data_IF_765932740517
#
_entry.id   IF_765932740517
#
_cell.length_a   1.000
_cell.length_b   1.000
_cell.length_c   1.000
_cell.angle_alpha   90.00
_cell.angle_beta   90.00
_cell.angle_gamma   90.00
#
_symmetry.space_group_name_H-M   'P 1'
#
loop_
_entity.id
_entity.type
_entity.pdbx_description
1 polymer ?
#
# COMPACT_ATOMS: atom_id res chain seq x y z
N UNK A 1 3.70 -15.65 26.16
CA UNK A 1 4.16 -16.01 24.46
C UNK A 1 4.20 -15.25 23.67
N UNK A 2 4.78 -14.24 23.20
CA UNK A 2 4.57 -13.61 21.92
C UNK A 2 4.47 -14.01 20.67
N UNK A 3 3.79 -13.79 20.03
CA UNK A 3 3.19 -13.89 18.81
C UNK A 3 3.47 -13.07 17.67
N UNK A 4 3.70 -13.75 16.78
CA UNK A 4 4.07 -13.19 15.94
C UNK A 4 3.52 -11.90 15.03
N UNK A 5 3.69 -10.73 15.51
CA UNK A 5 2.18 -9.67 14.65
C UNK A 5 2.69 -9.81 13.04
N UNK A 6 1.26 -9.90 12.82
CA UNK A 6 1.11 -9.59 11.61
C UNK A 6 0.95 -8.48 11.23
N UNK A 7 0.89 -8.19 10.28
CA UNK A 7 0.94 -6.67 9.72
C UNK A 7 -0.17 -6.16 9.43
N UNK A 8 -1.18 -5.32 10.31
CA UNK A 8 -2.29 -4.83 9.86
C UNK A 8 -2.59 -3.52 9.16
N UNK A 9 -2.95 -4.00 7.82
CA UNK A 9 -3.26 -2.83 6.69
C UNK A 9 -4.63 -2.44 6.72
N UNK A 10 -4.85 -0.52 6.64
CA UNK A 10 -6.25 0.06 6.41
C UNK A 10 -5.94 0.13 4.95
N UNK A 11 -7.38 0.35 4.82
CA UNK A 11 -7.36 0.82 3.42
C UNK A 11 -7.37 2.46 2.60
N UNK A 12 -6.85 3.23 1.95
CA UNK A 12 -6.40 4.20 1.48
C UNK A 12 -7.32 4.38 0.38
N UNK A 13 -8.06 5.34 0.52
CA UNK A 13 -8.45 5.62 -1.11
C UNK A 13 -7.98 6.93 -1.77
N UNK A 14 -7.28 6.81 -3.00
CA UNK A 14 -6.67 7.52 -3.72
C UNK A 14 -7.35 8.04 -4.61
N UNK A 15 -7.37 8.98 -5.71
CA UNK A 15 -7.97 9.20 -6.75
C UNK A 15 -6.26 8.96 -8.37
N UNK A 16 -6.41 8.42 -8.95
CA UNK A 16 -5.39 8.54 -10.22
C UNK A 16 -5.19 9.84 -11.09
N UNK A 17 -4.25 10.25 -11.10
CA UNK A 17 -4.23 11.77 -11.70
C UNK A 17 -3.27 11.10 -12.96
N UNK A 18 -3.35 11.99 -13.82
CA UNK A 18 -2.78 12.33 -14.94
C UNK A 18 -1.60 11.67 -15.24
N UNK A 19 -0.67 10.70 -15.71
CA UNK A 19 0.70 10.32 -15.41
C UNK A 19 0.77 9.46 -14.25
N UNK A 20 0.39 9.21 -13.65
CA UNK A 20 -0.04 8.18 -12.83
C UNK A 20 0.23 6.73 -12.87
N UNK A 21 1.28 6.02 -12.42
CA UNK A 21 1.22 4.57 -12.68
C UNK A 21 1.10 3.56 -11.80
N UNK A 22 0.82 2.57 -11.72
CA UNK A 22 0.67 2.04 -10.44
C UNK A 22 1.78 1.07 -9.58
N UNK A 23 2.81 1.30 -10.63
CA UNK A 23 4.25 1.66 -9.90
C UNK A 23 4.78 2.72 -9.08
N UNK A 24 4.21 3.48 -9.69
CA UNK A 24 4.74 4.90 -8.54
C UNK A 24 3.72 5.13 -7.69
N UNK A 25 2.84 4.70 -7.76
CA UNK A 25 1.50 4.71 -6.68
C UNK A 25 2.00 3.87 -5.60
N UNK A 26 2.27 2.55 -6.10
CA UNK A 26 2.90 1.16 -5.11
C UNK A 26 3.99 1.75 -4.18
N UNK A 27 4.76 2.71 -5.43
CA UNK A 27 6.37 2.99 -4.64
C UNK A 27 5.58 3.87 -3.69
N UNK A 28 5.05 4.69 -3.90
CA UNK A 28 4.53 6.06 -2.96
C UNK A 28 4.02 5.74 -1.45
N UNK A 29 3.06 4.23 -1.62
CA UNK A 29 2.91 3.59 -0.78
C UNK A 29 3.03 2.64 0.06
N UNK A 30 4.71 2.50 -0.29
CA UNK A 30 5.44 0.99 0.49
C UNK A 30 6.15 2.12 1.08
N UNK A 31 6.38 1.23 2.59
CA UNK A 31 7.43 1.19 3.13
C UNK A 31 9.23 0.92 2.26
N UNK A 32 10.09 1.33 3.35
CA UNK A 32 11.27 1.05 2.67
C UNK A 32 11.40 -0.73 2.76
N UNK A 33 11.13 -1.62 3.70
CA UNK A 33 11.37 -2.84 4.02
C UNK A 33 10.62 -3.65 2.90
N UNK A 34 9.20 -2.64 2.08
CA UNK A 34 8.47 -3.67 1.75
C UNK A 34 8.74 -3.77 -0.29
N UNK A 35 8.81 -4.68 -0.79
CA UNK A 35 8.81 -4.65 -2.40
C UNK A 35 7.77 -4.18 -2.86
N UNK A 36 8.37 -3.31 -4.12
CA UNK A 36 6.94 -2.76 -5.07
C UNK A 36 6.63 -3.65 -5.64
N UNK A 37 6.96 -4.22 -6.08
CA UNK A 37 6.32 -5.78 -7.16
C UNK A 37 5.21 -6.03 -5.83
N UNK A 38 5.44 -6.15 -5.04
CA UNK A 38 4.47 -7.04 -3.95
C UNK A 38 3.23 -6.28 -3.48
N UNK A 39 3.57 -4.74 -3.65
CA UNK A 39 2.74 -3.91 -3.51
C UNK A 39 1.78 -3.47 -4.51
N UNK A 40 2.42 -3.55 -5.73
CA UNK A 40 1.73 -3.77 -6.88
C UNK A 40 0.31 -4.54 -6.72
N UNK A 41 1.21 -6.16 -6.89
CA UNK A 41 0.38 -6.94 -7.13
C UNK A 41 -1.05 -6.82 -5.84
N UNK A 42 -0.46 -6.64 -4.85
CA UNK A 42 -1.66 -6.22 -3.45
C UNK A 42 -2.58 -4.98 -3.87
N UNK A 43 -2.01 -4.01 -4.11
CA UNK A 43 -3.03 -2.57 -4.82
C UNK A 43 -4.04 -3.42 -6.35
N UNK A 44 -3.09 -4.07 -6.66
CA UNK A 44 -4.36 -5.01 -8.29
C UNK A 44 -5.19 -5.84 -7.62
N UNK A 45 -4.75 -6.61 -6.51
CA UNK A 45 -6.10 -7.79 -6.04
C UNK A 45 -7.08 -6.85 -4.96
N UNK A 46 -6.55 -5.92 -4.41
CA UNK A 46 -7.59 -5.19 -3.80
C UNK A 46 -8.43 -4.69 -4.65
N UNK A 47 -8.26 -4.41 -5.92
CA UNK A 47 -8.84 -3.51 -6.77
C UNK A 47 -9.99 -4.25 -7.69
N UNK A 48 -9.67 -5.84 -7.42
CA UNK A 48 -9.99 -6.25 -8.42
C UNK A 48 -9.53 -6.48 -9.94
N UNK A 49 -8.32 -5.77 -10.15
CA UNK A 49 -7.88 -5.62 -11.67
C UNK A 49 -6.56 -6.62 -12.32
N UNK A 50 -6.86 -6.86 -13.23
CA UNK A 50 -6.66 -8.10 -14.31
C UNK A 50 -5.21 -7.29 -14.32
N UNK A 51 -4.78 -6.40 -14.70
CA UNK A 51 -3.45 -5.92 -15.13
C UNK A 51 -3.28 -4.65 -14.74
N UNK A 52 -2.06 -4.26 -14.70
CA UNK A 52 -1.61 -2.82 -14.23
C UNK A 52 -2.13 -1.27 -14.67
N UNK A 53 -2.96 -1.37 -15.43
CA UNK A 53 -3.39 -0.56 -16.48
C UNK A 53 -4.42 0.26 -15.36
N UNK A 54 -4.18 1.76 -14.86
CA UNK A 54 -5.09 2.65 -14.62
C UNK A 54 -5.13 3.91 -15.08
N UNK A 55 -6.85 4.30 -15.24
CA UNK A 55 -6.54 5.89 -15.87
C UNK A 55 -6.89 6.81 -14.78
N UNK A 56 -6.25 8.13 -15.54
CA UNK A 56 -6.74 9.22 -14.38
C UNK A 56 -8.48 9.20 -14.39
N UNK A 57 -8.54 9.67 -12.97
CA UNK A 57 -9.92 9.92 -12.40
C UNK A 57 -10.58 8.61 -11.95
N UNK A 58 -10.14 8.10 -12.04
CA UNK A 58 -9.85 6.19 -11.16
C UNK A 58 -9.35 5.84 -9.66
N UNK A 59 -10.36 5.73 -8.92
CA UNK A 59 -10.26 5.62 -7.58
C UNK A 59 -9.49 4.01 -7.07
N UNK A 60 -8.64 3.89 -6.83
CA UNK A 60 -8.51 3.18 -5.95
C UNK A 60 -7.81 3.04 -4.46
N UNK A 61 -8.77 1.71 -4.17
CA UNK A 61 -8.04 1.48 -2.86
C UNK A 61 -7.09 0.60 -2.79
N UNK A 62 -6.34 1.11 -1.75
CA UNK A 62 -5.01 0.67 -1.86
C UNK A 62 -4.65 0.33 0.45
N UNK A 63 -4.44 -0.56 0.17
CA UNK A 63 -3.96 -1.40 1.45
C UNK A 63 -2.69 -0.95 2.00
N UNK A 64 -2.41 -0.18 2.60
CA UNK A 64 -1.73 0.74 3.44
C UNK A 64 -0.91 -0.27 5.28
N UNK A 65 0.05 -0.49 4.96
CA UNK A 65 0.75 -1.00 6.14
C UNK A 65 0.86 -0.29 7.72
N UNK A 66 -0.02 -0.64 8.50
CA UNK A 66 -0.15 0.35 9.32
C UNK A 66 1.10 0.33 10.63
N UNK A 67 1.65 1.29 10.90
CA UNK A 67 2.85 1.67 12.21
C UNK A 67 2.11 0.69 13.26
N UNK A 68 3.01 -0.61 13.17
CA UNK A 68 2.64 -0.88 15.14
C UNK A 68 3.08 -0.34 16.47
N UNK A 69 2.22 -0.49 17.14
CA UNK A 69 2.49 0.22 18.05
C UNK A 69 3.95 0.16 18.80
N UNK A 70 4.64 -1.17 18.46
CA UNK A 70 5.92 -1.18 18.88
C UNK A 70 6.42 0.11 18.26
N UNK A 71 6.59 0.43 16.47
CA UNK A 71 7.16 1.11 16.23
C UNK A 71 6.95 2.64 16.51
N UNK A 72 5.48 2.91 16.82
CA UNK A 72 5.21 3.80 17.09
C UNK A 72 6.16 3.96 18.28
N UNK A 73 5.66 3.26 19.66
CA UNK A 73 6.81 3.85 20.78
C UNK A 73 8.70 4.09 20.36
N UNK A 74 9.00 3.25 19.49
CA UNK A 74 10.44 3.21 19.30
C UNK A 74 10.72 4.99 18.50
N UNK A 75 9.36 4.91 17.46
CA UNK A 75 10.00 6.07 17.35
C UNK A 75 9.32 7.57 18.51
N UNK A 76 8.92 7.41 19.02
CA UNK A 76 8.57 8.32 19.84
C UNK A 76 9.78 8.68 20.66
N UNK A 77 10.40 7.54 21.01
CA UNK A 77 12.02 8.14 21.51
C UNK A 77 13.21 8.90 20.94
#
# INVERSE_FOLDING_TARGET
MVLAEEPVYYNQKITVHSGDTMWSIANRWSDDKEDVREVMHRNCEANNLKSKHIYPGQVLTIPVKAVTQNDFMLAGK
#
